data_IF_773255093285
#
_entry.id   IF_773255093285
#
_cell.length_a   1.000
_cell.length_b   1.000
_cell.length_c   1.000
_cell.angle_alpha   90.00
_cell.angle_beta   90.00
_cell.angle_gamma   90.00
#
_symmetry.space_group_name_H-M   'P 1'
#
loop_
_entity.id
_entity.type
_entity.pdbx_description
1 polymer ?
#
# COMPACT_ATOMS: atom_id res chain seq x y z
N UNK A 1 -21.42 1.99 -12.88
CA UNK A 1 -20.13 3.14 -12.59
C UNK A 1 -18.76 1.79 -12.82
N UNK A 2 -17.95 2.32 -13.58
CA UNK A 2 -16.48 0.82 -13.78
C UNK A 2 -15.85 1.67 -12.59
N UNK A 3 -15.62 0.48 -11.86
CA UNK A 3 -14.65 0.91 -10.78
C UNK A 3 -13.28 1.01 -10.79
N UNK A 4 -12.82 1.71 -11.17
CA UNK A 4 -10.97 2.31 -11.34
C UNK A 4 -10.13 1.47 -10.69
N UNK A 5 -9.03 0.25 -10.41
CA UNK A 5 -8.50 -0.20 -9.95
C UNK A 5 -6.59 0.13 -10.35
N UNK A 6 -6.34 -0.36 -8.81
CA UNK A 6 -4.88 0.00 -8.96
C UNK A 6 -3.74 -0.74 -9.34
N UNK A 7 -2.88 -0.89 -10.33
CA UNK A 7 -2.51 -1.40 -11.63
C UNK A 7 -0.71 -1.10 -11.26
N UNK A 8 0.52 -1.94 -11.09
CA UNK A 8 1.66 -1.79 -11.29
C UNK A 8 2.28 -2.18 -12.76
N UNK A 9 2.64 -1.00 -12.89
CA UNK A 9 3.84 -1.01 -13.95
C UNK A 9 4.92 -1.59 -14.07
N UNK A 10 4.83 -2.90 -15.28
CA UNK A 10 5.90 -3.91 -14.99
C UNK A 10 6.97 -3.55 -16.19
N UNK A 11 6.84 -2.57 -16.89
CA UNK A 11 8.05 -2.02 -18.02
C UNK A 11 8.01 -0.64 -18.14
N UNK A 12 9.14 -0.55 -18.48
CA UNK A 12 8.83 1.37 -18.76
C UNK A 12 8.82 1.40 -20.23
N UNK A 13 7.69 2.46 -20.39
CA UNK A 13 7.25 3.04 -21.79
C UNK A 13 5.88 3.70 -21.56
N UNK A 14 5.28 3.75 -23.00
CA UNK A 14 3.97 4.35 -22.71
C UNK A 14 3.31 3.18 -22.93
N UNK A 15 2.40 3.66 -21.90
CA UNK A 15 1.25 2.95 -21.29
C UNK A 15 0.36 3.83 -20.86
N UNK A 16 -1.05 3.54 -21.03
CA UNK A 16 -2.19 4.19 -21.10
C UNK A 16 -1.91 5.88 -21.43
N UNK A 17 -1.78 5.80 -22.23
CA UNK A 17 -1.80 7.38 -22.81
C UNK A 17 -0.84 8.33 -22.39
N UNK A 18 0.54 7.44 -21.67
CA UNK A 18 1.24 8.41 -21.30
C UNK A 18 2.63 7.76 -21.32
N UNK A 19 4.16 8.08 -20.74
CA UNK A 19 5.47 7.56 -20.11
C UNK A 19 5.09 7.14 -19.01
N UNK A 20 5.49 5.75 -18.90
CA UNK A 20 5.32 5.35 -17.31
C UNK A 20 6.66 4.53 -17.48
N UNK A 21 7.32 4.91 -16.37
CA UNK A 21 8.31 4.63 -15.24
C UNK A 21 8.01 2.63 -14.72
N UNK A 22 8.90 1.74 -15.00
CA UNK A 22 8.11 0.59 -14.21
C UNK A 22 8.61 0.61 -12.69
N UNK A 23 7.17 -0.20 -11.87
CA UNK A 23 7.01 0.30 -10.50
C UNK A 23 6.54 1.32 -10.41
N UNK A 24 5.80 2.02 -11.68
CA UNK A 24 4.56 3.17 -11.08
C UNK A 24 3.46 2.72 -10.73
N UNK A 25 2.35 3.15 -10.13
CA UNK A 25 1.29 2.69 -9.71
C UNK A 25 0.29 3.26 -10.50
N UNK A 26 -0.74 2.93 -11.20
CA UNK A 26 -1.60 3.84 -12.02
C UNK A 26 -3.21 3.44 -11.75
N UNK A 27 -3.91 4.71 -12.17
CA UNK A 27 -5.68 3.66 -12.22
C UNK A 27 -6.56 3.50 -13.26
N UNK A 28 -6.76 1.96 -13.48
CA UNK A 28 -7.06 1.82 -14.42
C UNK A 28 -8.74 1.36 -14.58
N UNK A 29 -9.17 1.50 -15.28
CA UNK A 29 -10.70 0.59 -15.32
C UNK A 29 -10.51 -1.11 -15.73
N UNK A 30 -11.08 -1.77 -15.85
CA UNK A 30 -11.01 -3.22 -16.26
C UNK A 30 -11.03 -3.40 -17.57
N UNK A 31 -11.46 -2.71 -18.61
CA UNK A 31 -12.03 -2.51 -19.71
C UNK A 31 -10.58 -2.29 -20.45
N UNK A 32 -9.62 -1.21 -19.38
CA UNK A 32 -8.67 -0.50 -20.27
C UNK A 32 -7.12 -1.40 -20.06
N UNK A 33 -7.49 -1.94 -18.47
CA UNK A 33 -6.22 -2.94 -18.02
C UNK A 33 -6.48 -4.50 -18.82
N UNK A 34 -7.30 -4.51 -19.48
CA UNK A 34 -7.60 -6.09 -19.82
C UNK A 34 -5.89 -6.37 -20.75
N UNK A 35 -6.10 -5.33 -22.07
CA UNK A 35 -5.13 -6.13 -22.90
C UNK A 35 -3.55 -5.46 -22.11
N UNK A 36 -3.25 -4.54 -21.26
CA UNK A 36 -2.07 -4.58 -20.57
C UNK A 36 -2.04 -5.52 -19.67
N UNK A 37 -2.85 -6.11 -19.07
CA UNK A 37 -2.11 -7.17 -18.30
C UNK A 37 -2.23 -8.76 -18.99
N UNK A 38 -2.96 -8.75 -20.02
CA UNK A 38 -2.50 -9.68 -20.94
C UNK A 38 -1.18 -9.44 -21.42
N UNK A 39 -0.67 -8.41 -22.10
CA UNK A 39 0.45 -8.42 -22.39
C UNK A 39 1.70 -8.09 -21.40
N UNK A 40 1.05 -8.24 -19.97
CA UNK A 40 2.59 -8.27 -18.79
C UNK A 40 2.67 -6.93 -18.74
N UNK A 41 2.32 -5.49 -19.35
CA UNK A 41 2.88 -4.23 -19.25
C UNK A 41 2.04 -3.99 -17.64
N UNK A 42 1.12 -4.32 -17.21
CA UNK A 42 0.80 -4.05 -16.14
C UNK A 42 0.24 -5.22 -14.89
N UNK A 43 0.73 -5.61 -14.01
CA UNK A 43 0.17 -6.53 -12.91
C UNK A 43 -0.81 -5.35 -11.75
N UNK A 44 -2.13 -6.23 -11.54
CA UNK A 44 -2.76 -5.72 -10.49
C UNK A 44 -1.81 -5.39 -9.45
N UNK A 45 -1.95 -4.44 -8.56
CA UNK A 45 -1.51 -3.84 -7.36
C UNK A 45 -1.96 -4.63 -6.46
N UNK A 46 -2.05 -6.30 -6.45
CA UNK A 46 -2.73 -6.64 -5.30
C UNK A 46 -2.18 -5.69 -3.42
N UNK A 47 -3.47 -5.34 -3.24
CA UNK A 47 -3.26 -4.41 -1.48
C UNK A 47 -2.58 -5.24 -0.97
N UNK A 48 -1.25 -5.51 -1.28
CA UNK A 48 -0.13 -6.02 0.34
C UNK A 48 -0.91 -4.76 0.90
N UNK A 49 -1.92 -4.89 1.34
CA UNK A 49 -2.34 -4.13 2.91
C UNK A 49 -0.97 -4.46 3.03
N UNK A 50 -0.40 -2.67 3.43
CA UNK A 50 0.53 -1.86 3.64
C UNK A 50 0.17 -2.87 5.95
N UNK A 51 0.86 -3.61 5.96
CA UNK A 51 0.65 -4.18 6.85
C UNK A 51 0.96 -2.69 8.06
N UNK A 52 -0.12 -2.25 8.35
CA UNK A 52 -0.06 -1.48 9.51
C UNK A 52 1.27 -1.59 10.26
N UNK A 53 2.24 -0.48 10.34
CA UNK A 53 3.19 -0.88 11.46
C UNK A 53 2.38 0.00 11.99
N UNK A 54 1.34 -0.68 13.05
CA UNK A 54 1.25 -0.34 14.60
C UNK A 54 2.24 -0.30 15.07
N UNK A 55 3.08 0.38 14.69
CA UNK A 55 3.64 1.00 15.62
C UNK A 55 3.42 0.95 17.13
N UNK A 56 3.50 -0.49 18.11
CA UNK A 56 2.64 -0.61 19.10
C UNK A 56 2.20 0.52 19.97
N UNK A 57 1.18 0.61 20.64
CA UNK A 57 1.04 1.23 21.26
C UNK A 57 1.77 1.11 23.24
N UNK A 58 3.27 1.18 22.74
CA UNK A 58 3.92 0.77 24.02
C UNK A 58 4.37 1.45 25.05
N UNK A 59 3.03 1.94 25.49
CA UNK A 59 2.76 2.90 26.91
C UNK A 59 1.52 2.59 27.55
N UNK A 60 0.57 1.74 27.02
CA UNK A 60 -0.40 1.13 27.79
C UNK A 60 -0.41 0.62 28.99
N UNK A 61 1.15 0.56 29.93
CA UNK A 61 1.87 -0.11 30.42
C UNK A 61 2.34 0.95 32.08
N UNK A 62 1.95 2.06 32.09
CA UNK A 62 2.62 2.99 33.20
C UNK A 62 1.29 3.65 33.67
N UNK A 63 0.40 2.99 34.54
CA UNK A 63 0.18 3.19 36.09
C UNK A 63 0.27 2.15 36.98
N UNK A 64 0.94 2.51 38.12
CA UNK A 64 1.11 2.05 39.54
C UNK A 64 1.72 0.69 39.73
N UNK A 65 2.78 1.13 40.86
CA UNK A 65 2.44 0.81 42.05
C UNK A 65 3.73 0.78 42.52
N UNK A 66 5.24 1.95 43.42
CA UNK A 66 5.96 1.64 44.59
C UNK A 66 4.96 2.65 45.71
N UNK A 67 4.26 2.10 46.48
CA UNK A 67 4.22 2.89 47.76
C UNK A 67 4.76 2.54 48.90
N UNK A 68 5.60 2.82 49.35
CA UNK A 68 6.24 2.56 51.03
C UNK A 68 7.65 2.83 50.70
N UNK A 69 8.46 3.61 51.15
CA UNK A 69 9.22 3.78 52.82
C UNK A 69 10.02 4.79 52.79
N UNK A 70 10.54 5.46 53.76
CA UNK A 70 11.12 6.53 54.39
C UNK A 70 10.44 8.00 54.47
N UNK A 71 9.68 8.42 55.76
CA UNK A 71 10.14 8.83 56.69
C UNK A 71 12.14 9.57 57.06
N UNK A 72 12.43 10.30 56.76
CA UNK A 72 13.03 11.00 58.27
C UNK A 72 13.10 12.50 57.85
#
# INVERSE_FOLDING_TARGET
>A
MSSKKTYVVNAEGFIAGAHRAKGARIQLTDREAKYLVLSGLVGEASVKAESRRLSHPRSFWIRRRANGSGRH
#
